data_IF_066319816238
#
_entry.id   IF_066319816238
#
_cell.length_a   1.000
_cell.length_b   1.000
_cell.length_c   1.000
_cell.angle_alpha   90.00
_cell.angle_beta   90.00
_cell.angle_gamma   90.00
#
_symmetry.space_group_name_H-M   'P 1'
#
loop_
_entity.id
_entity.type
_entity.pdbx_description
1 polymer ?
#
# COMPACT_ATOMS: atom_id res chain seq x y z
N UNK A 1 5.14 22.86 -15.21
CA UNK A 1 3.84 22.24 -14.68
C UNK A 1 3.07 23.48 -13.50
N UNK A 2 2.20 23.72 -13.65
CA UNK A 2 1.78 24.30 -12.61
C UNK A 2 1.66 23.99 -11.22
N UNK A 3 2.13 24.85 -9.89
CA UNK A 3 2.26 24.32 -8.49
C UNK A 3 0.78 24.25 -8.80
N UNK A 4 0.40 23.20 -7.98
CA UNK A 4 -0.78 23.20 -7.43
C UNK A 4 -1.47 23.52 -6.03
N UNK A 5 -2.25 24.31 -5.59
CA UNK A 5 -2.84 24.77 -4.52
C UNK A 5 -2.70 23.80 -3.41
N UNK A 6 -2.48 24.28 -2.25
CA UNK A 6 -1.93 23.49 -0.89
C UNK A 6 -2.99 24.18 0.42
N UNK A 7 -3.21 23.04 0.83
CA UNK A 7 -4.65 23.06 1.94
C UNK A 7 -3.84 22.85 3.77
N UNK A 8 -4.42 23.57 4.39
CA UNK A 8 -3.51 23.33 6.22
C UNK A 8 -5.10 22.80 6.26
N UNK A 9 -4.56 22.35 7.74
CA UNK A 9 -5.68 21.87 8.86
C UNK A 9 -6.93 22.41 8.94
N UNK A 10 -6.98 23.86 8.59
CA UNK A 10 -8.48 24.20 9.13
C UNK A 10 -9.52 23.98 7.35
N UNK A 11 -8.74 24.00 6.67
CA UNK A 11 -9.22 24.04 5.47
C UNK A 11 -9.65 22.20 5.37
N UNK A 12 -8.79 21.45 5.63
CA UNK A 12 -9.06 19.98 5.46
C UNK A 12 -10.46 19.79 6.59
N UNK A 13 -10.38 20.10 7.71
CA UNK A 13 -11.41 20.08 8.78
C UNK A 13 -13.11 20.57 8.20
N UNK A 14 -13.05 21.65 7.71
CA UNK A 14 -13.72 22.35 7.04
C UNK A 14 -14.29 21.63 5.58
N UNK A 15 -13.76 20.55 4.82
CA UNK A 15 -14.12 20.03 3.91
C UNK A 15 -14.73 18.77 4.64
N UNK A 16 -14.24 18.25 5.66
CA UNK A 16 -14.80 17.09 6.29
C UNK A 16 -15.75 16.95 7.08
N UNK A 17 -16.35 18.32 7.51
CA UNK A 17 -17.27 18.60 8.34
C UNK A 17 -18.43 18.85 7.22
N UNK A 18 -18.24 19.10 6.80
CA UNK A 18 -19.02 20.06 4.85
C UNK A 18 -19.77 18.63 4.54
N UNK A 19 -19.21 17.21 4.24
CA UNK A 19 -19.29 15.99 4.51
C UNK A 19 -20.10 15.48 5.30
N UNK A 20 -19.37 15.68 6.57
CA UNK A 20 -20.66 14.43 7.68
C UNK A 20 -22.04 15.43 8.01
N UNK A 21 -22.49 17.06 7.52
CA UNK A 21 -23.53 17.65 7.33
C UNK A 21 -24.11 16.75 6.11
N UNK A 22 -23.88 16.75 5.17
CA UNK A 22 -24.41 15.99 4.00
C UNK A 22 -24.76 14.63 3.72
N UNK A 23 -24.13 13.78 4.84
CA UNK A 23 -24.08 12.33 5.22
C UNK A 23 -25.58 12.06 6.08
N UNK A 24 -26.18 11.03 5.39
CA UNK A 24 -27.11 10.81 6.29
C UNK A 24 -27.56 9.25 6.82
N UNK A 25 -26.37 8.35 6.18
CA UNK A 25 -26.00 7.17 7.00
C UNK A 25 -24.25 6.95 6.97
N UNK A 26 -24.81 6.18 8.07
CA UNK A 26 -22.80 5.91 8.58
C UNK A 26 -21.81 5.27 7.49
N UNK A 27 -20.99 6.52 7.20
CA UNK A 27 -19.83 6.36 6.59
C UNK A 27 -18.23 6.04 7.62
N UNK A 28 -17.54 5.27 7.85
CA UNK A 28 -16.22 5.32 8.15
C UNK A 28 -15.46 5.52 7.28
N UNK A 29 -14.47 6.42 6.99
CA UNK A 29 -13.25 6.69 6.41
C UNK A 29 -12.19 6.98 7.20
N UNK A 30 -10.91 6.60 6.39
CA UNK A 30 -9.55 6.72 7.65
C UNK A 30 -8.77 7.90 6.20
N UNK A 31 -8.35 8.70 7.27
CA UNK A 31 -7.05 9.62 6.09
C UNK A 31 -5.89 8.80 6.68
N UNK A 32 -5.21 9.03 5.15
CA UNK A 32 -3.81 8.62 4.85
C UNK A 32 -3.42 9.91 4.23
N UNK A 33 -1.61 9.47 4.29
CA UNK A 33 -0.26 10.09 3.43
C UNK A 33 -0.68 11.57 3.46
N UNK A 34 -0.57 12.91 3.15
CA UNK A 34 0.54 13.78 3.30
C UNK A 34 -1.38 14.48 4.38
N UNK A 35 -2.20 14.30 3.88
CA UNK A 35 -3.14 15.20 4.69
C UNK A 35 -3.44 14.10 6.04
N UNK A 36 -3.13 12.97 6.68
CA UNK A 36 -3.04 12.61 8.08
C UNK A 36 -1.97 12.93 8.38
N UNK A 37 -1.19 13.01 8.00
CA UNK A 37 0.36 13.74 8.53
C UNK A 37 0.10 15.33 8.96
N UNK A 38 -0.38 15.93 7.86
CA UNK A 38 -1.03 17.37 8.65
C UNK A 38 -1.84 17.26 9.85
N UNK A 39 -2.59 17.08 10.01
CA UNK A 39 -3.49 16.54 10.83
C UNK A 39 -3.23 15.89 12.37
N UNK A 40 -1.96 15.19 11.98
CA UNK A 40 -1.92 14.56 13.69
C UNK A 40 -0.83 15.63 14.40
N UNK A 41 -1.16 14.92 15.64
CA UNK A 41 0.04 16.05 16.63
C UNK A 41 0.78 15.63 17.50
N UNK A 42 2.04 15.89 17.34
CA UNK A 42 2.43 17.19 16.66
C UNK A 42 2.65 16.75 14.93
N UNK A 43 2.26 17.78 14.27
CA UNK A 43 1.96 17.68 13.27
C UNK A 43 3.25 17.72 11.83
N UNK A 44 3.57 16.82 11.74
CA UNK A 44 4.73 16.61 10.40
C UNK A 44 4.91 17.82 9.10
N UNK A 45 3.18 18.31 8.52
CA UNK A 45 2.89 18.95 7.02
C UNK A 45 2.31 20.02 7.81
N UNK A 46 2.58 21.43 6.77
CA UNK A 46 1.83 22.50 7.54
C UNK A 46 0.95 22.11 6.31
N UNK A 47 0.89 21.53 5.21
CA UNK A 47 0.18 21.34 4.17
C UNK A 47 0.33 20.35 3.74
N UNK A 48 -1.13 19.94 2.85
CA UNK A 48 -1.10 18.81 1.95
C UNK A 48 -1.69 19.55 0.22
N UNK A 49 -1.45 18.85 -0.81
CA UNK A 49 -2.06 18.80 -1.92
C UNK A 49 -3.34 18.30 -2.21
N UNK A 50 -3.84 17.22 -1.27
CA UNK A 50 -4.79 16.04 -2.06
C UNK A 50 -5.09 15.69 -0.48
N UNK A 51 -6.28 15.29 -0.23
CA UNK A 51 -6.73 14.69 0.43
C UNK A 51 -6.80 13.02 0.49
N UNK A 52 -6.67 12.35 1.08
CA UNK A 52 -6.42 10.75 0.87
C UNK A 52 -6.94 10.24 2.15
N UNK A 53 -8.14 9.55 1.50
CA UNK A 53 -9.31 8.66 2.10
C UNK A 53 -9.26 7.41 1.79
N UNK A 54 -9.07 6.49 2.53
CA UNK A 54 -9.55 5.16 2.52
C UNK A 54 -10.64 4.63 2.86
N UNK A 55 -11.52 3.37 2.66
CA UNK A 55 -12.85 2.93 2.97
C UNK A 55 -12.93 1.92 2.73
N UNK A 56 -13.35 0.67 3.74
CA UNK A 56 -13.14 -0.88 3.12
C UNK A 56 -15.14 -1.46 3.32
N UNK A 57 -15.99 -0.32 3.14
CA UNK A 57 -16.87 -0.56 2.71
C UNK A 57 -17.75 -0.26 1.49
N UNK A 58 -18.10 -0.87 0.43
CA UNK A 58 -18.61 -0.45 -1.12
C UNK A 58 -19.68 0.18 -0.60
N UNK A 59 -20.38 0.38 0.04
CA UNK A 59 -22.05 1.29 0.64
C UNK A 59 -21.45 2.55 1.10
N UNK A 60 -19.99 2.46 2.27
CA UNK A 60 -19.55 3.81 2.42
C UNK A 60 -19.21 4.78 1.13
N UNK A 61 -18.51 3.44 0.64
CA UNK A 61 -17.97 4.13 -0.51
C UNK A 61 -18.64 4.63 -1.90
N UNK A 62 -19.99 4.51 -2.05
CA UNK A 62 -21.14 4.86 -2.78
C UNK A 62 -21.51 6.02 -2.14
N UNK A 63 -21.74 6.36 -1.07
CA UNK A 63 -22.44 7.14 -0.10
C UNK A 63 -21.22 8.12 -0.29
N UNK A 64 -20.22 8.31 0.30
CA UNK A 64 -18.71 9.39 0.19
C UNK A 64 -18.91 9.96 -1.62
N UNK A 65 -18.71 9.45 -2.34
CA UNK A 65 -18.94 9.45 -3.31
C UNK A 65 -19.82 10.05 -4.03
N UNK A 66 -21.29 9.91 -3.62
CA UNK A 66 -22.37 10.79 -3.72
C UNK A 66 -22.70 12.07 -3.22
N UNK A 67 -21.79 12.45 -1.78
CA UNK A 67 -22.13 13.36 -1.26
C UNK A 67 -21.18 14.43 -1.78
N UNK A 68 -19.99 14.27 -1.94
CA UNK A 68 -18.20 14.99 -2.98
C UNK A 68 -19.34 15.05 -4.27
N UNK A 69 -19.94 14.62 -4.97
CA UNK A 69 -20.70 14.73 -6.27
C UNK A 69 -21.88 15.77 -6.39
N UNK A 70 -22.75 15.65 -4.71
CA UNK A 70 -23.78 16.48 -4.62
C UNK A 70 -22.70 17.89 -4.24
N UNK A 71 -21.85 17.79 -3.90
CA UNK A 71 -21.27 19.05 -3.32
C UNK A 71 -20.42 19.98 -4.60
N UNK A 72 -20.43 19.25 -5.38
CA UNK A 72 -19.71 20.30 -6.74
C UNK A 72 -18.47 19.19 -7.09
N UNK A 73 -18.07 18.30 -6.41
CA UNK A 73 -16.57 17.84 -6.74
C UNK A 73 -16.90 17.32 -8.12
N UNK A 74 -15.68 17.51 -9.14
CA UNK A 74 -16.30 17.05 -10.09
C UNK A 74 -15.17 15.84 -10.33
N UNK A 75 -14.97 14.65 -11.21
CA UNK A 75 -14.20 13.55 -11.41
C UNK A 75 -13.15 13.87 -12.27
N UNK A 76 -12.03 13.55 -11.73
CA UNK A 76 -10.86 14.04 -12.20
C UNK A 76 -10.26 12.90 -13.28
N UNK A 77 -10.48 13.23 -14.48
CA UNK A 77 -10.63 12.35 -15.47
C UNK A 77 -8.88 11.87 -16.22
N UNK A 78 -8.40 13.11 -16.29
CA UNK A 78 -6.97 13.25 -16.42
C UNK A 78 -5.82 13.25 -15.64
N UNK A 79 -5.49 11.96 -14.91
CA UNK A 79 -5.01 11.46 -13.96
C UNK A 79 -3.34 10.85 -14.73
N UNK A 80 -2.46 11.82 -14.85
CA UNK A 80 -0.98 11.18 -15.26
C UNK A 80 -0.45 9.71 -14.80
N UNK A 81 -0.27 9.69 -15.98
CA UNK A 81 0.83 8.09 -15.59
C UNK A 81 1.38 7.84 -13.68
N UNK A 82 1.83 8.99 -13.25
CA UNK A 82 1.81 8.39 -11.85
C UNK A 82 0.64 8.06 -10.72
N UNK A 83 -0.58 8.72 -11.61
CA UNK A 83 -1.93 8.12 -10.73
C UNK A 83 -2.33 7.05 -11.01
N UNK A 84 -2.70 6.48 -12.70
CA UNK A 84 -3.00 4.88 -12.97
C UNK A 84 -2.16 3.95 -12.27
N UNK A 85 -0.79 4.07 -11.85
CA UNK A 85 -0.05 3.31 -10.74
C UNK A 85 -0.37 2.81 -9.43
N UNK A 86 -1.70 4.09 -8.94
CA UNK A 86 -1.75 3.99 -7.04
C UNK A 86 -3.11 3.51 -7.21
N UNK A 87 -4.03 3.01 -7.94
CA UNK A 87 -4.91 2.31 -8.15
C UNK A 87 -6.58 3.35 -7.35
N UNK A 88 -6.07 5.16 -7.17
CA UNK A 88 -6.67 5.54 -7.03
C UNK A 88 -8.33 5.44 -7.88
N UNK A 89 -8.76 5.03 -7.34
CA UNK A 89 -10.41 4.50 -8.13
C UNK A 89 -11.19 5.62 -8.72
N UNK A 90 -11.41 6.37 -7.63
CA UNK A 90 -11.97 8.02 -7.28
C UNK A 90 -11.33 9.30 -7.00
N UNK A 91 -10.50 9.87 -8.34
CA UNK A 91 -10.46 11.22 -7.27
C UNK A 91 -11.41 12.88 -7.84
N UNK A 92 -11.45 13.00 -6.81
CA UNK A 92 -12.29 14.15 -7.58
C UNK A 92 -11.99 15.39 -7.06
N UNK A 93 -12.68 17.08 -7.71
CA UNK A 93 -11.68 17.17 -7.08
C UNK A 93 -12.90 18.84 -7.19
N UNK A 94 -12.87 20.13 -6.20
CA UNK A 94 -13.52 21.22 -6.76
C UNK A 94 -13.21 22.43 -6.76
N UNK A 95 -13.98 23.37 -7.09
CA UNK A 95 -13.57 24.75 -7.69
C UNK A 95 -12.19 25.43 -6.90
N UNK A 96 -11.80 25.15 -5.69
CA UNK A 96 -10.81 25.68 -5.21
C UNK A 96 -9.78 24.55 -5.65
N UNK A 97 -9.62 23.83 -6.53
CA UNK A 97 -8.40 22.81 -6.52
C UNK A 97 -8.57 21.92 -5.49
N UNK A 98 -9.13 21.82 -4.52
CA UNK A 98 -8.80 20.92 -3.82
C UNK A 98 -9.37 19.38 -4.23
N UNK A 99 -8.63 18.11 -4.24
CA UNK A 99 -9.10 17.05 -4.80
C UNK A 99 -8.83 15.82 -2.95
N UNK A 100 -9.82 15.29 -3.53
CA UNK A 100 -10.15 13.74 -2.63
C UNK A 100 -9.26 12.69 -3.83
N UNK A 101 -8.90 11.75 -2.81
CA UNK A 101 -8.15 10.91 -3.30
C UNK A 101 -8.57 9.70 -2.64
N UNK A 102 -10.05 8.84 -3.14
CA UNK A 102 -10.68 7.83 -2.44
C UNK A 102 -10.65 6.92 -2.60
N UNK A 103 -9.44 5.98 -1.95
CA UNK A 103 -9.30 4.52 -1.68
C UNK A 103 -10.36 3.34 -1.18
N UNK A 104 -10.49 2.60 -2.26
CA UNK A 104 -11.09 1.28 -1.53
C UNK A 104 -10.34 -0.22 -1.19
N UNK A 105 -10.39 -0.76 0.26
CA UNK A 105 -10.24 -1.59 0.70
C UNK A 105 -8.60 -1.54 0.27
N UNK A 106 -7.87 -1.45 -0.57
CA UNK A 106 -6.64 -1.59 -1.47
C UNK A 106 -6.19 0.45 -1.12
N UNK A 107 -4.20 0.23 -1.07
CA UNK A 107 -3.67 1.28 -1.01
C UNK A 107 -2.92 0.91 -2.23
N UNK A 108 -2.84 1.86 -3.25
CA UNK A 108 -1.60 1.76 -4.34
C UNK A 108 -1.76 0.15 -4.86
N UNK A 109 -3.10 -0.20 -4.99
CA UNK A 109 -3.48 -1.81 -6.02
C UNK A 109 -2.37 -2.61 -5.07
N UNK A 110 -1.25 -2.32 -3.54
CA UNK A 110 -0.44 -3.20 -3.27
C UNK A 110 -0.33 -3.22 -1.84
N UNK A 111 -1.54 -3.10 -1.00
CA UNK A 111 -1.91 -3.40 0.31
C UNK A 111 -3.09 -3.13 0.57
N UNK A 112 -3.43 -3.43 1.27
CA UNK A 112 -5.01 -4.26 2.15
C UNK A 112 -4.59 -3.06 3.14
N UNK A 113 -5.98 -2.23 3.12
CA UNK A 113 -5.99 -1.60 4.44
C UNK A 113 -6.55 -2.78 5.59
N UNK A 114 -5.74 -3.01 6.07
CA UNK A 114 -6.09 -4.07 7.36
C UNK A 114 -7.29 -3.69 8.72
N UNK A 115 -7.29 -4.90 9.43
CA UNK A 115 -7.92 -4.29 10.64
C UNK A 115 -7.30 -3.73 11.89
N UNK A 116 -5.90 -4.25 11.13
CA UNK A 116 -4.80 -4.06 12.32
C UNK A 116 -4.64 -2.36 11.95
N UNK A 117 -4.61 -1.61 11.10
CA UNK A 117 -4.81 -0.21 10.39
C UNK A 117 -5.75 0.42 11.12
N UNK A 118 -6.88 -0.54 10.63
CA UNK A 118 -8.16 0.09 11.48
C UNK A 118 -8.00 0.26 12.75
N UNK A 119 -7.96 -0.17 13.43
CA UNK A 119 -7.72 -0.68 15.08
C UNK A 119 -6.63 0.76 15.91
N UNK A 120 -5.39 1.02 14.89
CA UNK A 120 -4.42 1.75 15.56
C UNK A 120 -4.84 3.07 14.91
N UNK A 121 -6.23 3.67 14.42
CA UNK A 121 -6.13 4.50 13.83
C UNK A 121 -6.78 5.51 14.91
N UNK A 122 -6.59 6.79 14.62
CA UNK A 122 -6.93 8.00 16.50
C UNK A 122 -8.33 8.45 15.43
N UNK A 123 -9.40 8.43 16.53
CA UNK A 123 -10.24 9.39 15.86
C UNK A 123 -10.36 10.75 15.59
N UNK A 124 -9.99 11.42 14.39
CA UNK A 124 -10.41 12.91 14.15
C UNK A 124 -11.45 13.68 14.17
N UNK A 125 -12.73 13.15 13.73
CA UNK A 125 -13.73 12.75 13.46
C UNK A 125 -14.82 12.03 13.90
N UNK A 126 -15.51 12.73 14.49
CA UNK A 126 -16.91 11.63 14.99
C UNK A 126 -18.27 12.36 15.04
N UNK A 127 -19.13 12.61 14.12
CA UNK A 127 -20.35 13.23 13.97
C UNK A 127 -20.87 11.96 13.43
N UNK A 128 -22.48 11.99 14.03
CA UNK A 128 -23.64 11.27 13.62
C UNK A 128 -23.24 9.93 12.84
N UNK A 129 -23.59 10.90 11.31
CA UNK A 129 -23.59 9.84 10.08
C UNK A 129 -21.75 9.81 9.50
N UNK A 130 -21.04 10.46 9.95
CA UNK A 130 -19.49 10.90 9.05
C UNK A 130 -18.34 10.48 10.67
N UNK A 131 -17.50 9.42 10.29
CA UNK A 131 -16.03 9.36 10.90
C UNK A 131 -15.39 9.10 10.26
N UNK A 132 -14.52 9.89 10.99
CA UNK A 132 -12.70 9.80 10.48
C UNK A 132 -11.75 9.32 11.40
N UNK A 133 -11.33 8.67 10.83
CA UNK A 133 -9.82 8.20 11.75
C UNK A 133 -8.63 8.82 10.93
N UNK A 134 -7.44 9.18 11.84
CA UNK A 134 -5.99 9.97 11.00
C UNK A 134 -5.41 8.19 11.58
N UNK A 135 -5.13 7.96 10.61
CA UNK A 135 -3.88 6.23 10.17
C UNK A 135 -3.15 6.85 11.00
N UNK A 136 -1.95 5.71 11.87
CA UNK A 136 -1.03 5.75 12.28
C UNK A 136 0.08 6.13 11.48
N UNK A 137 1.47 7.32 11.81
CA UNK A 137 2.88 6.48 11.64
C UNK A 137 3.36 6.06 11.10
N UNK A 138 2.97 4.44 11.35
CA UNK A 138 3.86 3.39 11.02
C UNK A 138 3.13 3.06 9.87
N UNK A 139 1.84 3.18 9.87
CA UNK A 139 1.00 2.84 8.65
C UNK A 139 1.16 3.54 7.61
N UNK A 140 1.28 4.80 7.99
CA UNK A 140 1.46 5.87 6.89
C UNK A 140 3.19 5.79 5.97
N UNK A 141 4.22 5.12 7.02
CA UNK A 141 5.49 4.72 6.16
C UNK A 141 5.62 3.74 5.62
N UNK A 142 4.56 2.89 6.10
CA UNK A 142 4.24 1.40 5.20
C UNK A 142 3.93 1.52 3.90
N UNK A 143 2.66 2.93 3.64
CA UNK A 143 2.11 3.59 2.77
C UNK A 143 2.90 4.08 1.72
N UNK A 144 3.85 4.95 1.95
CA UNK A 144 4.85 5.31 1.44
C UNK A 144 5.58 4.41 0.91
N UNK A 145 6.79 3.68 1.50
CA UNK A 145 7.06 2.55 0.82
C UNK A 145 6.76 1.76 -0.05
N UNK A 146 5.62 1.66 -0.28
CA UNK A 146 4.77 0.97 -1.75
C UNK A 146 4.59 2.08 -3.40
N UNK A 147 4.00 3.04 -2.66
CA UNK A 147 3.61 4.28 -3.44
C UNK A 147 4.73 4.25 -4.64
N UNK A 148 5.71 4.34 -4.43
CA UNK A 148 7.26 4.47 -5.47
C UNK A 148 7.18 5.92 -5.89
N UNK A 149 6.19 7.13 -5.53
CA UNK A 149 6.50 8.54 -6.09
C UNK A 149 8.11 8.97 -5.80
N UNK A 150 8.09 9.88 -6.07
CA UNK A 150 9.56 10.28 -5.64
C UNK A 150 9.12 11.45 -4.34
N UNK A 151 8.34 12.30 -4.25
CA UNK A 151 8.26 12.59 -2.73
C UNK A 151 8.21 11.88 -1.66
N UNK A 152 7.94 10.68 -1.92
CA UNK A 152 7.55 9.85 -1.23
C UNK A 152 8.73 9.61 0.58
N UNK A 153 9.93 9.16 -0.64
CA UNK A 153 11.05 9.33 0.14
C UNK A 153 11.50 10.26 1.42
N UNK A 154 11.60 11.42 1.02
CA UNK A 154 11.18 12.68 1.65
C UNK A 154 10.22 12.72 3.09
N UNK A 155 8.86 12.47 2.59
CA UNK A 155 7.86 11.90 3.71
C UNK A 155 8.59 10.84 4.45
N UNK A 156 9.13 9.63 4.13
CA UNK A 156 9.87 8.50 4.92
C UNK A 156 10.74 9.14 5.60
N UNK A 157 11.73 9.87 5.23
CA UNK A 157 12.71 10.90 5.63
C UNK A 157 12.25 11.56 6.82
N UNK A 158 10.84 12.10 6.93
CA UNK A 158 10.34 13.27 7.78
C UNK A 158 9.40 11.97 8.81
N UNK A 159 9.30 10.80 8.57
CA UNK A 159 8.32 9.52 9.54
C UNK A 159 9.24 9.37 10.37
N UNK A 160 10.19 8.50 10.24
CA UNK A 160 11.88 8.03 10.54
C UNK A 160 12.02 8.72 11.77
N UNK A 161 12.29 10.66 11.51
CA UNK A 161 12.50 11.18 12.80
C UNK A 161 11.90 11.58 14.11
N UNK A 162 10.22 10.56 13.56
CA UNK A 162 9.58 10.20 15.13
C UNK A 162 9.71 9.14 15.70
N UNK A 163 8.86 8.89 16.76
CA UNK A 163 9.37 7.62 17.77
C UNK A 163 8.59 6.42 16.76
N UNK A 164 8.81 6.12 15.50
CA UNK A 164 8.11 5.40 14.94
C UNK A 164 8.14 3.43 15.61
N UNK A 165 7.22 3.13 16.37
CA UNK A 165 7.43 0.87 16.14
C UNK A 165 7.42 0.37 15.12
N UNK A 166 8.84 0.63 14.71
CA UNK A 166 9.33 -0.05 13.91
C UNK A 166 8.11 -1.84 13.80
N UNK A 167 8.50 -2.76 15.15
CA UNK A 167 7.88 -3.77 15.27
C UNK A 167 6.25 -3.92 14.96
N UNK A 168 5.70 -2.55 14.74
CA UNK A 168 4.03 -2.43 14.63
C UNK A 168 4.25 -2.33 12.93
N UNK A 169 5.33 -2.04 12.33
CA UNK A 169 5.07 -2.38 10.93
C UNK A 169 5.88 -3.57 10.11
N UNK A 170 6.65 -4.50 10.64
CA UNK A 170 7.21 -5.93 10.90
C UNK A 170 5.90 -6.94 10.79
N UNK A 171 5.13 -6.46 11.73
CA UNK A 171 3.87 -7.47 12.03
C UNK A 171 2.97 -7.14 10.79
N UNK A 172 2.59 -5.77 10.82
CA UNK A 172 1.99 -5.43 9.24
C UNK A 172 2.27 -5.91 7.96
N UNK A 173 3.69 -5.79 7.46
CA UNK A 173 4.29 -6.76 6.56
C UNK A 173 3.95 -8.00 6.79
N UNK A 174 4.35 -9.02 7.69
CA UNK A 174 3.79 -10.12 8.05
C UNK A 174 2.29 -10.12 7.70
N UNK A 175 1.11 -9.21 8.45
CA UNK A 175 -0.04 -9.64 7.72
C UNK A 175 -0.37 -8.95 6.91
N UNK A 176 -0.25 -8.73 5.97
CA UNK A 176 -0.39 -8.00 4.54
C UNK A 176 0.72 -9.60 3.19
N UNK A 177 1.49 -9.89 3.61
CA UNK A 177 1.96 -11.85 2.92
C UNK A 177 0.69 -12.51 3.39
N UNK A 178 0.31 -12.64 4.58
CA UNK A 178 -0.89 -13.43 4.67
C UNK A 178 -2.38 -12.71 3.51
N UNK A 179 -2.08 -11.63 3.79
CA UNK A 179 -3.68 -11.03 3.13
C UNK A 179 -3.77 -11.08 1.60
N UNK A 180 -2.68 -11.19 0.77
CA UNK A 180 -2.33 -11.01 -0.32
C UNK A 180 -1.90 -11.88 -1.23
N UNK A 181 -1.60 -13.05 -0.37
CA UNK A 181 -0.90 -14.73 -0.75
C UNK A 181 0.16 -14.71 -1.25
N UNK A 182 1.01 -13.72 -0.88
CA UNK A 182 2.49 -13.48 -1.90
C UNK A 182 3.10 -12.36 -1.25
N UNK A 183 4.58 -11.72 -1.50
CA UNK A 183 5.70 -11.29 -1.38
C UNK A 183 5.99 -10.30 -1.75
N UNK A 184 5.68 -10.23 -3.20
CA UNK A 184 5.56 -9.28 -4.23
C UNK A 184 5.80 -8.08 -4.12
N UNK A 185 5.13 -7.57 -3.10
CA UNK A 185 5.21 -6.18 -2.84
C UNK A 185 6.36 -6.09 -1.80
N UNK A 186 7.21 -6.78 -1.00
CA UNK A 186 8.12 -6.62 -0.31
C UNK A 186 8.95 -5.84 -1.04
N UNK A 187 9.55 -6.22 -2.62
CA UNK A 187 10.30 -5.93 -3.45
C UNK A 187 10.17 -4.44 -3.81
N UNK A 188 9.13 -3.72 -3.35
CA UNK A 188 8.84 -2.24 -3.85
C UNK A 188 9.26 -1.81 -2.21
N UNK A 189 8.94 -2.44 -1.06
CA UNK A 189 9.30 -1.91 0.00
C UNK A 189 10.90 -2.05 0.43
N UNK A 190 11.70 -2.52 -0.67
CA UNK A 190 12.99 -2.85 -0.59
C UNK A 190 13.23 -2.04 -1.51
N UNK A 191 12.99 -1.93 -2.43
CA UNK A 191 13.28 -0.25 -3.65
C UNK A 191 13.41 1.09 -2.76
N UNK A 192 12.18 1.29 -2.17
CA UNK A 192 12.09 2.27 -1.36
C UNK A 192 12.66 2.63 -0.33
N UNK A 193 13.71 1.64 0.59
CA UNK A 193 14.70 1.57 1.63
C UNK A 193 15.99 1.98 1.36
N UNK A 194 15.97 1.08 0.22
CA UNK A 194 17.52 1.58 -0.51
C UNK A 194 17.75 2.93 -0.94
N UNK A 195 16.47 3.34 -1.65
CA UNK A 195 16.60 4.54 -2.06
C UNK A 195 16.22 5.77 -0.47
N UNK A 196 15.84 5.34 -0.30
CA UNK A 196 15.90 5.70 1.33
C UNK A 196 17.30 6.23 1.94
N UNK A 197 17.88 5.23 1.73
CA UNK A 197 19.10 5.16 2.36
C UNK A 197 20.14 6.16 1.73
N UNK A 198 20.13 5.80 0.25
CA UNK A 198 20.70 6.07 -0.79
C UNK A 198 21.07 8.10 -0.84
N UNK A 199 19.58 8.58 -0.70
CA UNK A 199 19.41 9.91 -0.41
C UNK A 199 19.08 10.40 0.40
N UNK A 200 18.62 10.17 1.35
CA UNK A 200 18.90 10.65 3.03
C UNK A 200 20.01 10.50 3.53
N UNK A 201 20.62 8.77 3.27
CA UNK A 201 21.21 8.07 4.21
C UNK A 201 20.64 8.13 5.46
N UNK A 202 19.63 7.63 5.67
CA UNK A 202 18.80 7.16 6.39
C UNK A 202 19.02 4.94 6.11
N UNK A 203 19.27 4.51 7.24
CA UNK A 203 18.84 3.05 7.46
C UNK A 203 17.76 2.98 8.30
N UNK A 204 16.85 1.51 8.37
CA UNK A 204 15.88 1.55 9.08
C UNK A 204 16.27 -0.23 9.99
N UNK A 205 15.52 -0.46 11.20
CA UNK A 205 15.26 -1.81 11.31
C UNK A 205 14.83 -2.72 10.49
N UNK A 206 13.77 -2.22 9.68
CA UNK A 206 13.53 -2.95 8.99
C UNK A 206 14.04 -3.27 7.49
N UNK A 207 15.53 -2.94 7.26
CA UNK A 207 16.29 -3.10 6.35
C UNK A 207 17.10 -4.94 6.38
N UNK A 208 17.04 -5.68 7.64
CA UNK A 208 17.24 -7.04 7.85
C UNK A 208 16.19 -7.76 7.43
N UNK A 209 14.94 -7.51 7.68
CA UNK A 209 13.42 -8.05 7.81
C UNK A 209 13.11 -8.35 6.44
N UNK A 210 13.20 -6.90 5.79
CA UNK A 210 12.57 -7.03 4.21
C UNK A 210 13.75 -7.59 3.35
N UNK A 211 14.86 -7.47 3.52
CA UNK A 211 16.15 -7.95 3.06
C UNK A 211 15.89 -9.89 3.10
N UNK A 212 15.03 -10.63 4.17
CA UNK A 212 15.08 -12.02 4.24
C UNK A 212 13.57 -12.34 3.36
N UNK A 213 12.77 -11.50 3.36
CA UNK A 213 11.56 -11.47 2.04
C UNK A 213 11.77 -11.08 1.06
N UNK A 214 12.62 -10.72 0.71
CA UNK A 214 13.12 -9.78 -0.88
C UNK A 214 14.27 -10.85 -0.96
N UNK A 215 14.92 -11.74 -0.67
CA UNK A 215 15.74 -13.04 -1.12
C UNK A 215 15.04 -14.02 -1.02
N UNK A 216 14.27 -14.48 -0.09
CA UNK A 216 12.89 -15.20 -0.20
C UNK A 216 12.17 -15.48 -1.46
N UNK A 217 11.49 -14.43 -1.47
CA UNK A 217 11.05 -13.84 -3.10
C UNK A 217 11.84 -14.59 -4.32
N UNK A 218 12.77 -13.29 -4.29
CA UNK A 218 13.88 -13.62 -5.50
C UNK A 218 14.36 -14.82 -5.73
N UNK A 219 14.08 -15.79 -4.38
CA UNK A 219 14.76 -17.08 -4.83
C UNK A 219 13.87 -18.37 -5.51
N UNK A 220 12.68 -18.17 -5.00
CA UNK A 220 11.46 -18.14 -5.61
C UNK A 220 11.41 -18.40 -7.02
N UNK A 221 11.23 -16.41 -7.11
CA UNK A 221 10.95 -16.08 -8.46
C UNK A 221 11.79 -17.44 -9.75
N UNK A 222 13.33 -17.34 -9.27
CA UNK A 222 14.42 -17.62 -10.57
C UNK A 222 14.18 -18.92 -10.27
N UNK A 223 13.55 -19.91 -9.10
CA UNK A 223 13.04 -21.42 -9.66
C UNK A 223 12.08 -21.10 -10.49
N UNK A 224 11.16 -20.39 -10.55
CA UNK A 224 10.17 -20.42 -11.27
C UNK A 224 9.82 -19.78 -12.51
N UNK A 225 10.95 -19.36 -13.25
CA UNK A 225 11.37 -18.85 -13.92
C UNK A 225 12.06 -20.33 -14.95
N UNK A 226 12.49 -21.18 -14.49
CA UNK A 226 12.67 -22.58 -15.20
C UNK A 226 11.97 -23.54 -15.09
N UNK A 227 10.74 -22.95 -14.90
CA UNK A 227 9.32 -23.83 -15.21
C UNK A 227 8.39 -23.30 -16.28
N UNK A 228 7.98 -24.92 -16.58
CA UNK A 228 6.76 -24.46 -17.29
C UNK A 228 5.28 -25.00 -16.83
N UNK A 229 4.17 -24.69 -17.32
CA UNK A 229 2.64 -25.37 -17.09
C UNK A 229 2.38 -26.65 -17.80
N UNK A 230 3.20 -27.21 -18.66
CA UNK A 230 2.83 -28.29 -19.68
C UNK A 230 4.09 -29.57 -19.25
N UNK A 231 5.34 -28.58 -18.88
CA UNK A 231 6.18 -29.81 -18.45
C UNK A 231 6.53 -29.75 -16.84
N UNK A 232 6.76 -30.87 -16.62
CA UNK A 232 7.49 -30.94 -15.10
C UNK A 232 9.16 -31.00 -15.44
N UNK A 233 10.19 -30.18 -14.84
CA UNK A 233 11.35 -29.81 -14.84
C UNK A 233 11.86 -30.72 -13.51
N UNK A 234 12.63 -31.83 -13.31
CA UNK A 234 13.51 -32.66 -12.19
C UNK A 234 13.81 -31.87 -11.57
N UNK A 235 14.13 -31.80 -10.24
CA UNK A 235 15.30 -31.08 -8.88
C UNK A 235 16.51 -31.28 -8.95
N UNK A 236 16.84 -32.30 -10.09
CA UNK A 236 18.63 -32.78 -10.41
C UNK A 236 18.77 -31.44 -11.73
N UNK A 237 17.88 -31.63 -12.33
CA UNK A 237 17.65 -30.76 -13.79
C UNK A 237 17.92 -29.18 -13.69
N UNK A 238 16.96 -28.18 -12.52
CA UNK A 238 17.13 -27.19 -11.74
C UNK A 238 18.07 -26.67 -11.20
N UNK A 239 18.35 -27.83 -10.34
CA UNK A 239 20.07 -28.08 -9.50
C UNK A 239 21.20 -27.51 -9.82
N UNK A 240 21.10 -28.18 -11.13
CA UNK A 240 22.11 -28.35 -12.24
C UNK A 240 22.07 -26.43 -13.18
N UNK A 241 20.97 -26.14 -13.14
CA UNK A 241 20.49 -24.64 -13.98
C UNK A 241 20.72 -23.82 -13.14
N UNK A 242 20.15 -23.49 -12.09
CA UNK A 242 20.53 -22.81 -11.19
C UNK A 242 21.68 -22.92 -10.38
N UNK A 243 22.61 -23.69 -10.62
CA UNK A 243 23.96 -23.81 -10.03
C UNK A 243 23.90 -23.83 -7.94
N UNK A 244 22.79 -24.38 -7.96
CA UNK A 244 22.14 -24.48 -6.70
C UNK A 244 22.15 -26.18 -6.13
N UNK A 245 22.25 -26.73 -4.91
CA UNK A 245 21.85 -27.81 -4.02
C UNK A 245 20.64 -28.36 -4.33
N UNK A 246 20.55 -29.15 -4.73
CA UNK A 246 18.88 -30.13 -4.45
C UNK A 246 18.02 -29.43 -3.34
N UNK A 247 18.53 -29.89 -2.27
CA UNK A 247 17.91 -29.19 -1.09
C UNK A 247 18.08 -27.58 -1.41
N UNK A 248 18.21 -26.87 -1.89
CA UNK A 248 18.39 -25.66 -2.11
C UNK A 248 16.93 -25.38 -3.08
N UNK A 249 16.81 -26.26 -4.41
CA UNK A 249 15.75 -26.35 -4.65
C UNK A 249 14.16 -26.75 -3.91
N UNK A 250 14.59 -27.22 -3.59
CA UNK A 250 13.28 -28.16 -2.40
C UNK A 250 13.09 -27.07 -0.96
N UNK A 251 13.64 -25.97 -0.60
CA UNK A 251 13.61 -25.28 -0.15
C UNK A 251 12.91 -23.94 -1.13
N UNK A 252 12.60 -23.51 -2.26
CA UNK A 252 12.34 -22.64 -3.14
C UNK A 252 11.19 -23.39 -3.27
N UNK A 253 11.01 -24.68 -3.49
CA UNK A 253 9.66 -25.58 -4.20
C UNK A 253 8.74 -25.42 -3.08
N UNK A 254 9.06 -25.67 -1.58
CA UNK A 254 8.07 -25.43 -0.48
C UNK A 254 7.70 -24.25 -0.25
N UNK A 255 8.64 -23.51 -0.53
CA UNK A 255 8.17 -21.73 -0.71
C UNK A 255 7.17 -21.43 -1.88
N UNK A 256 7.27 -21.69 -2.95
CA UNK A 256 6.33 -21.21 -3.95
C UNK A 256 5.27 -22.90 -3.70
N UNK A 257 5.28 -23.33 -2.99
CA UNK A 257 3.77 -24.32 -3.18
C UNK A 257 2.79 -23.82 -2.28
N UNK A 258 3.60 -23.21 -1.29
CA UNK A 258 2.50 -22.67 -0.13
C UNK A 258 1.69 -21.60 -0.76
N UNK A 259 2.04 -21.21 -1.62
CA UNK A 259 1.03 -19.88 -2.10
C UNK A 259 0.13 -20.86 -3.48
N UNK A 260 1.03 -21.97 -3.62
CA UNK A 260 0.19 -22.80 -4.71
C UNK A 260 0.73 -22.48 -6.36
N UNK A 261 1.92 -21.76 -6.32
CA UNK A 261 2.66 -20.90 -7.24
C UNK A 261 3.57 -22.32 -8.41
N UNK A 262 3.09 -23.23 -7.59
CA UNK A 262 4.16 -24.68 -8.40
C UNK A 262 3.12 -26.20 -7.71
N UNK A 263 3.57 -26.87 -8.31
CA UNK A 263 3.00 -28.11 -7.76
C UNK A 263 4.23 -29.40 -8.56
N UNK A 264 4.18 -30.43 -7.47
CA UNK A 264 4.80 -31.65 -7.40
C UNK A 264 3.91 -32.65 -8.28
N UNK A 265 5.09 -33.48 -9.41
CA UNK A 265 4.36 -34.46 -10.57
C UNK A 265 5.38 -35.89 -9.81
N UNK A 266 5.30 -36.68 -10.75
CA UNK A 266 5.94 -38.03 -10.91
C UNK A 266 7.25 -37.75 -11.47
N UNK A 267 7.53 -36.78 -12.23
CA UNK A 267 8.47 -36.64 -13.07
C UNK A 267 9.30 -35.42 -12.84
N UNK A 268 8.76 -34.70 -12.07
CA UNK A 268 9.45 -33.47 -11.14
C UNK A 268 8.18 -32.20 -10.71
N UNK A 269 8.68 -30.57 -11.02
CA UNK A 269 8.17 -30.02 -10.38
C UNK A 269 7.66 -29.00 -11.36
N UNK A 270 6.50 -28.16 -11.45
CA UNK A 270 5.66 -27.34 -13.53
C UNK A 270 4.94 -26.25 -12.40
N UNK A 271 5.17 -25.16 -13.07
CA UNK A 271 4.24 -23.79 -12.65
C UNK A 271 3.03 -24.30 -12.39
N UNK A 272 2.10 -23.63 -12.15
CA UNK A 272 0.28 -23.61 -11.89
C UNK A 272 -0.39 -22.78 -13.24
N UNK A 273 0.89 -21.75 -13.90
CA UNK A 273 -0.14 -20.37 -14.01
C UNK A 273 -0.43 -19.47 -13.30
N UNK A 274 -0.38 -19.72 -11.79
CA UNK A 274 -0.95 -18.70 -10.60
C UNK A 274 0.08 -17.76 -10.42
N UNK A 275 -0.32 -16.62 -10.75
CA UNK A 275 1.09 -15.00 -10.33
C UNK A 275 0.84 -14.63 -9.36
N UNK A 276 1.54 -14.13 -8.50
CA UNK A 276 1.58 -13.07 -7.59
C UNK A 276 1.93 -11.85 -8.35
N UNK A 277 0.04 -11.46 -8.15
CA UNK A 277 0.18 -10.22 -8.94
C UNK A 277 -0.65 -8.97 -8.07
N UNK A 278 -0.17 -7.91 -8.49
CA UNK A 278 -1.16 -6.66 -7.62
C UNK A 278 -2.29 -6.53 -8.40
N UNK A 279 -3.31 -7.34 -7.38
CA UNK A 279 -4.96 -7.52 -7.74
C UNK A 279 -5.29 -5.71 -7.69
N UNK A 280 -5.94 -5.64 -8.70
CA UNK A 280 -6.81 -4.10 -8.62
C UNK A 280 -8.06 -4.57 -8.00
N UNK A 281 -8.49 -4.34 -6.89
CA UNK A 281 -9.62 -4.30 -5.85
C UNK A 281 -11.05 -3.95 -6.83
#
# INVERSE_FOLDING_TARGET
MSSRERFGRNYIEAELREIADHLQTDVDAYLIGGGAMSLHEPSLKDTTKDIDLVVVDEAALRRLMGVLDGLGYEEVTDLGEEYDRLGARHCVRNDAGCQFDVFYRQIADKLYFSDGMQARSEAFLSDESFSVGLVSFEDIFLFKSVAERPDDIGDMATLVQTDLDFDVIEDEIERQVDLLGGEQFVTVISESLERLDQNEGIQTPLDDVVREYYQRYMNGYELRLQLDEDTATSVSELASTLDVSEEEIERRYEYLEQYGFVERTSEGIRDTGRHDEFQRS
#
